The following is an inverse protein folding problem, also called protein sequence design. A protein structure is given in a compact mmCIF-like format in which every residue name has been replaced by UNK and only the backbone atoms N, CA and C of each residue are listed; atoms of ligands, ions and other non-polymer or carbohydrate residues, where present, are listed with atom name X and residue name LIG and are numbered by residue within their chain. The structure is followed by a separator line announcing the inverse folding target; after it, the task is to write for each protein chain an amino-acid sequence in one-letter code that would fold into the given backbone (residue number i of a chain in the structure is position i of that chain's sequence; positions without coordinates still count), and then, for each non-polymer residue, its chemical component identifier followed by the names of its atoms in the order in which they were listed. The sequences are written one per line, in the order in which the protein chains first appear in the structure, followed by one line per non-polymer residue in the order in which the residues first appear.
data_IF_912116841835
#
_entry.id   IF_912116841835
#
_cell.length_a   1.000
_cell.length_b   1.000
_cell.length_c   1.000
_cell.angle_alpha   90.00
_cell.angle_beta   90.00
_cell.angle_gamma   90.00
#
_symmetry.space_group_name_H-M   'P 1'
#
loop_
_entity.id
_entity.type
_entity.pdbx_description
1 polymer ?
#
# COMPACT_ATOMS: atom_id res chain seq x y z
N UNK A 1 -13.16 -27.87 3.97
CA UNK A 1 -12.41 -28.09 5.31
C UNK A 1 -10.60 -28.58 4.96
N UNK A 2 -10.26 -27.87 4.93
CA UNK A 2 -8.50 -28.18 5.17
C UNK A 2 -7.97 -26.91 6.01
N UNK A 3 -7.61 -27.26 7.03
CA UNK A 3 -6.73 -26.65 8.27
C UNK A 3 -5.43 -26.70 7.20
N UNK A 4 -5.12 -25.27 7.07
CA UNK A 4 -3.60 -25.30 6.77
C UNK A 4 -3.10 -25.14 8.10
N UNK A 5 -2.42 -26.32 8.55
CA UNK A 5 -1.29 -26.28 9.61
C UNK A 5 -0.48 -25.64 9.44
N UNK A 6 0.20 -24.53 10.13
CA UNK A 6 1.29 -23.57 9.74
C UNK A 6 2.19 -23.47 10.92
N UNK A 7 3.14 -24.56 10.66
CA UNK A 7 3.80 -24.99 11.78
C UNK A 7 5.08 -23.75 12.09
N UNK A 8 4.29 -23.24 12.86
CA UNK A 8 5.57 -21.80 13.85
C UNK A 8 6.64 -22.51 14.14
N UNK A 9 8.00 -22.77 13.45
CA UNK A 9 9.04 -23.77 14.32
C UNK A 9 9.43 -23.06 15.72
N UNK A 10 9.05 -23.04 16.92
CA UNK A 10 9.76 -22.77 17.85
C UNK A 10 10.98 -23.09 18.17
N UNK A 11 12.28 -22.84 17.63
CA UNK A 11 13.76 -23.36 17.24
C UNK A 11 14.17 -22.77 18.96
N UNK A 12 13.92 -23.67 19.52
CA UNK A 12 14.14 -23.81 20.93
C UNK A 12 16.11 -24.48 20.63
N UNK A 13 17.08 -23.77 20.72
CA UNK A 13 18.44 -24.54 21.14
C UNK A 13 18.64 -24.24 22.45
N UNK A 14 18.60 -25.67 22.82
CA UNK A 14 19.14 -26.02 24.01
C UNK A 14 20.47 -26.68 24.24
N UNK A 15 21.00 -25.42 23.82
CA UNK A 15 22.90 -25.36 24.39
C UNK A 15 23.49 -24.80 25.42
N UNK A 16 23.77 -25.21 27.13
CA UNK A 16 23.97 -24.52 27.79
C UNK A 16 23.07 -23.32 28.27
N UNK A 17 22.38 -23.53 29.23
CA UNK A 17 21.70 -22.22 30.25
C UNK A 17 21.42 -21.15 30.02
N UNK A 18 21.35 -20.41 28.61
CA UNK A 18 21.03 -19.29 28.06
C UNK A 18 19.43 -19.45 27.17
N UNK A 19 18.59 -19.29 27.92
CA UNK A 19 17.43 -18.82 26.88
C UNK A 19 17.50 -17.34 26.47
N UNK A 20 17.60 -17.25 25.03
CA UNK A 20 17.78 -16.19 24.59
C UNK A 20 16.32 -16.18 23.64
N UNK A 21 15.73 -15.12 25.03
CA UNK A 21 14.63 -15.15 24.34
C UNK A 21 14.60 -13.39 23.36
N UNK A 22 14.33 -13.86 22.23
CA UNK A 22 14.34 -12.51 21.01
C UNK A 22 13.23 -11.53 21.20
N UNK A 23 13.40 -11.13 22.04
CA UNK A 23 12.30 -9.42 22.23
C UNK A 23 12.61 -9.22 21.01
N UNK A 24 11.94 -9.18 20.42
CA UNK A 24 11.87 -8.33 18.48
C UNK A 24 11.19 -7.04 19.41
N UNK A 25 11.63 -6.02 19.57
CA UNK A 25 11.66 -4.72 19.41
C UNK A 25 10.20 -4.84 18.33
N UNK A 26 9.03 -3.97 19.49
CA UNK A 26 7.96 -3.75 18.62
C UNK A 26 7.98 -2.40 18.07
N UNK A 27 7.97 -1.78 17.41
CA UNK A 27 8.01 -0.45 16.41
C UNK A 27 7.38 0.45 17.22
N UNK A 28 7.98 1.52 17.42
CA UNK A 28 7.26 2.91 18.28
C UNK A 28 5.94 2.93 18.00
N UNK A 29 4.83 3.16 18.73
CA UNK A 29 3.81 3.47 18.91
C UNK A 29 3.63 4.76 17.60
N UNK A 30 2.59 4.72 17.14
CA UNK A 30 2.62 5.70 15.89
C UNK A 30 3.33 5.19 14.62
N UNK A 31 4.13 4.45 14.77
CA UNK A 31 4.72 3.45 13.21
C UNK A 31 3.86 3.06 12.33
N UNK A 32 4.26 3.14 11.06
CA UNK A 32 3.73 2.62 9.95
C UNK A 32 3.69 0.74 10.26
N UNK A 33 4.46 0.18 10.86
CA UNK A 33 4.70 -1.03 10.65
C UNK A 33 4.43 -1.29 12.37
N UNK A 34 3.53 -0.61 13.55
CA UNK A 34 3.61 -0.84 14.45
C UNK A 34 2.70 -2.25 14.37
N UNK A 35 1.93 -2.83 13.77
CA UNK A 35 1.31 -4.22 13.58
C UNK A 35 1.87 -4.64 12.71
N UNK A 36 2.39 -4.79 12.63
CA UNK A 36 3.21 -6.00 11.56
C UNK A 36 4.05 -5.75 9.97
N UNK A 37 4.88 -6.20 9.56
CA UNK A 37 5.58 -6.03 8.28
C UNK A 37 4.32 -7.63 7.50
N UNK A 38 3.56 -7.00 6.71
CA UNK A 38 2.39 -7.73 5.97
C UNK A 38 3.06 -8.84 4.97
N UNK A 39 4.09 -8.39 4.56
CA UNK A 39 4.56 -9.68 3.29
C UNK A 39 6.11 -9.96 3.86
N UNK A 40 6.28 -9.86 5.03
CA UNK A 40 7.88 -9.89 5.58
C UNK A 40 8.79 -9.40 4.40
N UNK A 41 8.63 -7.89 4.12
CA UNK A 41 9.20 -7.30 3.46
C UNK A 41 11.15 -6.98 3.74
N UNK A 42 11.82 -7.04 2.48
CA UNK A 42 13.17 -7.03 2.74
C UNK A 42 14.03 -6.05 2.79
N UNK A 43 14.72 -5.74 3.94
CA UNK A 43 15.96 -4.83 4.05
C UNK A 43 17.11 -4.32 3.47
N UNK A 44 17.47 -5.66 3.11
CA UNK A 44 18.83 -5.96 2.37
C UNK A 44 19.03 -6.91 0.97
N UNK A 45 19.40 -5.70 0.30
CA UNK A 45 19.36 -6.58 -1.24
C UNK A 45 20.37 -8.00 -1.32
N UNK A 46 20.99 -8.26 -0.39
CA UNK A 46 21.81 -9.55 -0.44
C UNK A 46 20.87 -10.43 -0.04
N UNK A 47 19.48 -10.59 0.30
CA UNK A 47 18.44 -11.38 0.63
C UNK A 47 17.49 -11.51 -1.13
N UNK A 48 17.80 -13.45 -0.80
CA UNK A 48 16.64 -13.51 -1.93
C UNK A 48 15.28 -13.08 -1.67
N UNK A 49 14.82 -12.59 -3.33
CA UNK A 49 13.28 -12.23 -2.91
C UNK A 49 13.60 -10.41 -2.72
N UNK A 50 14.14 -9.70 -2.71
CA UNK A 50 14.55 -8.98 -1.98
C UNK A 50 14.25 -7.55 -3.46
N UNK A 51 14.25 -7.87 -4.26
CA UNK A 51 14.20 -7.01 -5.78
C UNK A 51 12.22 -7.12 -5.79
N UNK A 52 11.58 -8.25 -5.11
CA UNK A 52 10.31 -8.12 -5.74
C UNK A 52 9.52 -7.65 -3.97
N UNK A 53 10.27 -7.42 -3.14
CA UNK A 53 9.40 -7.32 -1.56
C UNK A 53 10.83 -6.60 -0.73
N UNK A 54 10.85 -5.54 -1.79
CA UNK A 54 11.80 -4.73 -0.99
C UNK A 54 11.60 -3.68 0.67
N UNK A 55 11.49 -3.28 1.66
CA UNK A 55 11.11 -2.78 2.33
C UNK A 55 11.72 -1.26 2.72
N UNK A 56 11.00 -0.26 2.34
CA UNK A 56 11.64 1.10 2.08
C UNK A 56 10.95 1.53 3.43
N UNK A 57 12.05 2.34 4.29
CA UNK A 57 11.14 3.47 4.95
C UNK A 57 11.20 4.84 5.14
N UNK A 58 10.13 5.58 4.67
CA UNK A 58 10.18 7.08 4.72
C UNK A 58 9.79 7.86 5.45
N UNK A 59 10.25 9.35 5.67
CA UNK A 59 9.76 10.09 6.47
C UNK A 59 7.94 10.07 6.98
N UNK A 60 7.30 9.94 6.02
CA UNK A 60 6.13 9.89 5.84
C UNK A 60 5.24 8.60 5.58
N UNK A 61 5.69 7.54 5.46
CA UNK A 61 5.41 5.84 5.02
C UNK A 61 6.26 5.11 5.19
N UNK A 62 5.72 4.13 5.44
CA UNK A 62 6.66 2.94 4.87
C UNK A 62 6.33 2.08 4.12
N UNK A 63 6.69 1.56 2.83
CA UNK A 63 6.55 0.26 1.91
C UNK A 63 7.32 -0.35 1.49
N UNK A 64 6.56 -1.45 1.12
CA UNK A 64 7.11 -2.90 0.45
C UNK A 64 7.58 -2.50 -1.25
N UNK A 65 8.23 -2.37 -1.97
CA UNK A 65 8.40 -2.05 -3.51
C UNK A 65 9.00 -3.42 -3.94
N UNK A 66 8.65 -3.46 -5.62
CA UNK A 66 8.68 -4.53 -6.27
C UNK A 66 9.46 -3.76 -7.71
N UNK A 67 10.37 -4.40 -7.54
CA UNK A 67 11.14 -3.47 -8.71
C UNK A 67 11.14 -4.77 -10.00
N UNK A 68 10.14 -5.79 -9.87
CA UNK A 68 9.44 -6.47 -11.30
C UNK A 68 8.30 -5.52 -11.99
N UNK A 69 7.49 -4.90 -11.45
CA UNK A 69 6.15 -4.36 -11.76
C UNK A 69 6.35 -2.89 -11.23
N UNK A 70 7.52 -2.36 -11.13
CA UNK A 70 7.54 -0.77 -10.92
C UNK A 70 6.29 -0.32 -10.13
N UNK A 71 5.98 -1.30 -9.17
CA UNK A 71 5.11 -0.74 -8.24
C UNK A 71 5.15 -0.67 -6.53
N UNK A 72 5.04 -0.21 -5.52
CA UNK A 72 4.81 -0.53 -4.21
C UNK A 72 4.08 -2.11 -4.43
N UNK A 73 4.50 -2.94 -3.40
CA UNK A 73 2.90 -3.89 -3.09
C UNK A 73 2.29 -3.51 -2.09
N UNK A 74 2.60 -2.58 -1.22
CA UNK A 74 2.17 -1.87 -0.26
C UNK A 74 2.89 -0.59 0.50
N UNK A 75 1.87 0.40 0.67
CA UNK A 75 2.54 1.71 1.42
C UNK A 75 1.49 1.49 2.73
N UNK A 76 2.47 1.60 3.91
CA UNK A 76 1.52 2.22 5.43
C UNK A 76 1.75 3.14 6.05
N UNK A 77 1.11 3.47 6.74
CA UNK A 77 1.27 4.97 7.15
C UNK A 77 0.22 5.03 8.70
N UNK A 78 0.69 6.02 9.23
CA UNK A 78 0.25 6.31 10.87
C UNK A 78 -0.83 7.53 9.73
N UNK A 79 -2.30 7.57 10.60
CA UNK A 79 -2.65 9.51 10.36
C UNK A 79 -3.20 9.93 11.56
N UNK A 80 -2.92 10.67 11.99
CA UNK A 80 -3.46 11.46 13.24
C UNK A 80 -3.77 13.05 13.15
N UNK A 81 -4.33 13.30 14.18
CA UNK A 81 -5.12 15.06 13.45
C UNK A 81 -3.62 16.15 13.48
N UNK A 82 -2.73 15.19 13.79
CA UNK A 82 -1.20 16.88 14.30
C UNK A 82 -0.42 15.98 12.46
N UNK A 83 -1.01 15.56 11.77
CA UNK A 83 -0.47 14.82 10.19
C UNK A 83 -1.15 16.25 9.28
N UNK A 84 -2.51 16.62 9.35
CA UNK A 84 -3.64 17.77 9.15
C UNK A 84 -3.35 19.35 9.36
N UNK A 85 -3.11 20.04 8.28
CA UNK A 85 -2.78 21.28 8.46
C UNK A 85 -3.08 21.88 6.72
N UNK A 86 -2.22 23.34 6.86
CA UNK A 86 -2.91 24.03 5.50
C UNK A 86 -1.70 23.95 4.37
N UNK A 87 -0.73 22.90 4.23
CA UNK A 87 -0.21 23.12 3.21
C UNK A 87 -0.73 22.58 1.92
N UNK A 88 -0.10 23.60 0.98
CA UNK A 88 -0.81 22.89 -0.62
C UNK A 88 -0.22 21.57 -1.08
N UNK A 89 -1.05 21.14 -2.58
CA UNK A 89 -0.58 20.27 -2.87
C UNK A 89 0.50 20.44 -3.41
N UNK A 90 1.53 19.74 -3.03
CA UNK A 90 2.70 20.10 -4.00
C UNK A 90 2.82 19.69 -5.30
N UNK A 91 2.37 18.78 -6.07
CA UNK A 91 1.96 18.64 -6.75
C UNK A 91 3.77 18.06 -8.07
N UNK A 92 4.69 17.88 -7.19
CA UNK A 92 6.09 17.96 -7.52
C UNK A 92 6.15 16.25 -7.76
N UNK A 93 5.54 15.69 -8.57
CA UNK A 93 5.97 14.31 -9.09
C UNK A 93 7.69 13.90 -9.15
N UNK A 94 8.09 13.17 -8.98
CA UNK A 94 9.09 12.73 -8.43
C UNK A 94 10.02 11.03 -8.49
N UNK A 95 10.77 10.83 -9.58
CA UNK A 95 11.30 9.64 -8.76
C UNK A 95 12.06 9.31 -7.60
N UNK A 96 12.38 8.58 -6.83
CA UNK A 96 12.76 8.25 -5.79
C UNK A 96 14.06 7.81 -5.79
N UNK A 97 14.79 8.85 -5.75
CA UNK A 97 16.47 8.47 -5.47
C UNK A 97 17.32 7.60 -4.52
N UNK A 98 15.89 7.26 -3.58
CA UNK A 98 16.34 6.21 -2.30
C UNK A 98 16.31 4.45 -2.91
N UNK A 99 16.12 4.48 -4.01
CA UNK A 99 15.91 2.85 -4.43
C UNK A 99 17.21 2.34 -5.04
N UNK A 100 17.74 1.10 -4.73
CA UNK A 100 18.91 0.80 -5.50
C UNK A 100 19.30 0.96 -6.31
N UNK A 101 20.85 1.87 -6.54
CA UNK A 101 21.39 1.99 -7.56
C UNK A 101 21.09 1.45 -9.17
N UNK A 102 21.07 0.12 -9.06
CA UNK A 102 20.84 -0.43 -10.51
C UNK A 102 19.42 -0.77 -11.32
N UNK A 103 18.54 0.12 -9.90
CA UNK A 103 16.80 -0.18 -10.23
C UNK A 103 16.67 1.37 -10.89
N UNK A 104 15.44 0.59 -11.73
CA UNK A 104 15.16 1.86 -12.59
C UNK A 104 13.81 2.38 -11.77
N UNK A 105 14.42 3.98 -11.79
CA UNK A 105 13.57 4.90 -10.58
C UNK A 105 12.09 5.84 -11.38
N UNK A 106 11.14 5.23 -11.51
CA UNK A 106 9.86 5.28 -12.49
C UNK A 106 10.12 7.34 -12.23
N UNK A 107 9.23 7.63 -13.38
CA UNK A 107 9.16 8.86 -13.84
C UNK A 107 8.09 9.54 -13.77
N UNK A 108 7.49 10.69 -13.82
CA UNK A 108 6.43 11.61 -13.88
C UNK A 108 5.68 10.84 -15.40
N UNK A 109 6.67 11.07 -16.33
CA UNK A 109 6.91 11.20 -17.93
C UNK A 109 6.17 9.71 -18.15
N UNK A 110 6.56 8.98 -17.28
CA UNK A 110 6.25 6.96 -18.03
C UNK A 110 5.05 6.74 -17.78
N UNK A 111 4.18 7.64 -17.06
CA UNK A 111 2.57 6.54 -16.62
C UNK A 111 1.56 7.32 -18.24
N UNK A 112 2.58 8.40 -18.82
CA UNK A 112 1.84 8.70 -20.14
C UNK A 112 0.22 8.79 -20.21
N UNK A 113 -0.27 9.67 -19.87
CA UNK A 113 -1.82 9.90 -19.61
C UNK A 113 -2.65 9.66 -20.80
N UNK A 114 -2.20 10.51 -21.82
CA UNK A 114 -2.72 10.67 -23.36
C UNK A 114 -2.67 9.19 -23.89
N UNK A 115 -1.47 8.64 -23.82
CA UNK A 115 -1.96 7.53 -24.21
C UNK A 115 -2.39 6.20 -23.47
N UNK A 116 -2.33 5.54 -22.46
CA UNK A 116 -2.58 4.91 -21.62
C UNK A 116 -4.25 5.13 -20.36
N UNK A 117 -4.24 6.23 -19.89
CA UNK A 117 -5.84 7.06 -19.42
C UNK A 117 -5.57 6.77 -18.25
N UNK A 118 -4.34 6.56 -17.31
CA UNK A 118 -4.00 6.20 -15.62
C UNK A 118 -3.66 7.10 -15.66
N UNK A 119 -4.53 7.62 -14.13
CA UNK A 119 -4.17 8.68 -13.06
C UNK A 119 -2.59 7.85 -12.61
N UNK A 120 -1.49 8.75 -11.83
CA UNK A 120 -0.50 8.57 -10.65
C UNK A 120 -1.13 8.69 -9.71
N UNK A 121 -2.04 7.14 -9.20
CA UNK A 121 -3.04 7.06 -8.09
C UNK A 121 -2.22 7.06 -6.70
N UNK A 122 -1.79 8.08 -5.91
CA UNK A 122 -1.30 8.08 -4.68
C UNK A 122 -1.99 6.80 -3.52
N UNK A 123 -1.36 6.32 -2.93
CA UNK A 123 -1.67 5.12 -1.69
C UNK A 123 -1.46 6.14 -0.38
N UNK A 124 -0.26 6.44 -0.20
CA UNK A 124 -0.41 7.38 1.08
C UNK A 124 -1.04 8.98 0.37
N UNK A 125 -1.98 9.30 0.52
CA UNK A 125 -2.48 10.83 -0.34
C UNK A 125 -2.09 11.75 0.38
N UNK A 126 -1.60 13.07 -0.61
CA UNK A 126 -0.81 14.13 -0.64
C UNK A 126 -2.20 14.68 0.79
N UNK A 127 -3.34 14.98 0.99
CA UNK A 127 -4.02 15.26 1.91
C UNK A 127 -4.22 14.48 3.31
N UNK A 128 -3.39 13.41 3.54
CA UNK A 128 -3.03 13.19 4.93
C UNK A 128 -1.52 13.73 5.41
N UNK A 129 -1.15 14.51 4.60
CA UNK A 129 0.40 15.17 4.91
C UNK A 129 0.45 16.32 4.22
N UNK A 130 -0.35 17.12 5.45
CA UNK A 130 -0.66 18.98 5.30
C UNK A 130 -0.41 19.50 6.42
N UNK A 131 0.94 18.88 7.23
CA UNK A 131 1.08 19.61 8.31
C UNK A 131 2.05 20.58 8.18
N UNK A 132 2.86 20.34 6.93
CA UNK A 132 4.00 21.04 6.17
C UNK A 132 3.98 20.87 4.85
N UNK A 133 5.02 21.63 4.15
CA UNK A 133 5.41 21.28 2.70
C UNK A 133 6.14 20.48 2.27
N UNK A 134 6.78 20.09 3.56
CA UNK A 134 8.00 18.81 3.14
C UNK A 134 7.23 17.55 3.46
N UNK A 135 6.22 17.53 4.45
CA UNK A 135 5.26 16.55 4.41
C UNK A 135 4.71 15.79 3.43
N UNK A 136 4.41 16.86 3.06
CA UNK A 136 3.19 17.03 1.52
C UNK A 136 4.01 16.49 0.57
N UNK A 137 5.41 16.97 0.16
CA UNK A 137 6.24 17.04 -1.08
C UNK A 137 6.26 15.52 -0.71
N UNK A 138 6.57 14.88 0.22
CA UNK A 138 7.08 13.23 0.04
C UNK A 138 6.32 12.32 -0.01
N UNK A 139 4.89 12.27 -0.60
CA UNK A 139 3.72 11.88 -0.78
C UNK A 139 3.93 11.35 -2.20
N UNK A 140 4.77 13.12 -3.20
CA UNK A 140 4.97 12.63 -4.12
C UNK A 140 5.90 11.81 -5.20
N UNK A 141 6.50 10.74 -4.28
CA UNK A 141 7.72 10.18 -5.15
C UNK A 141 6.84 8.92 -5.48
N UNK A 142 7.45 8.55 -6.72
CA UNK A 142 6.88 7.96 -7.42
C UNK A 142 6.97 6.15 -7.08
N UNK A 143 7.27 5.63 -5.80
CA UNK A 143 7.21 4.76 -5.29
C UNK A 143 6.20 4.65 -4.72
N UNK A 144 5.21 5.93 -4.06
CA UNK A 144 3.96 5.29 -3.73
C UNK A 144 2.93 5.65 -4.82
N UNK A 145 3.05 5.57 -5.68
CA UNK A 145 2.18 5.77 -7.16
C UNK A 145 1.97 4.32 -7.65
N UNK A 146 0.84 3.80 -8.34
CA UNK A 146 0.27 3.22 -8.60
C UNK A 146 -0.61 3.31 -10.34
N UNK A 147 -1.04 3.10 -11.32
CA UNK A 147 -1.73 3.19 -12.34
C UNK A 147 -3.00 2.89 -12.05
N UNK A 148 -3.47 4.03 -11.75
CA UNK A 148 -4.90 3.85 -11.11
C UNK A 148 -6.23 4.42 -12.44
N UNK A 149 -7.11 3.88 -12.53
CA UNK A 149 -8.13 4.39 -13.36
C UNK A 149 -9.03 5.83 -12.96
N UNK A 150 -9.12 6.81 -13.56
CA UNK A 150 -9.67 7.99 -13.02
C UNK A 150 -11.08 7.87 -12.27
N UNK A 151 -11.63 6.72 -12.61
CA UNK A 151 -12.87 6.39 -11.64
C UNK A 151 -12.65 6.11 -10.03
N UNK A 152 -11.44 5.09 -10.17
CA UNK A 152 -11.06 4.73 -9.17
C UNK A 152 -10.34 5.41 -8.42
N UNK A 153 -9.74 6.29 -8.91
CA UNK A 153 -8.74 7.28 -8.33
C UNK A 153 -9.42 8.57 -7.79
N UNK A 154 -10.53 9.24 -8.88
CA UNK A 154 -10.32 11.03 -8.67
C UNK A 154 -12.01 10.46 -8.00
N UNK A 155 -12.82 9.28 -7.90
CA UNK A 155 -14.22 9.37 -7.40
C UNK A 155 -14.12 7.97 -6.23
N UNK A 156 -14.07 6.65 -6.49
CA UNK A 156 -13.75 5.77 -5.44
C UNK A 156 -12.96 6.41 -4.04
N UNK A 157 -11.66 6.79 -4.49
CA UNK A 157 -10.79 6.52 -3.68
C UNK A 157 -10.35 7.93 -2.95
N UNK A 158 -10.82 8.64 -3.87
CA UNK A 158 -10.80 10.00 -2.92
C UNK A 158 -12.18 10.15 -2.20
N UNK A 159 -13.42 10.03 -2.62
CA UNK A 159 -14.35 10.00 -1.20
C UNK A 159 -14.08 9.13 0.29
N UNK A 160 -13.33 7.81 0.10
CA UNK A 160 -12.68 6.88 1.17
C UNK A 160 -11.81 7.63 1.80
N UNK A 161 -10.63 8.50 0.94
CA UNK A 161 -9.83 8.86 1.66
C UNK A 161 -10.37 10.27 2.88
N UNK A 162 -11.05 10.78 2.21
CA UNK A 162 -12.19 11.99 2.85
C UNK A 162 -12.45 11.68 3.68
N UNK A 163 -13.21 10.49 4.35
CA UNK A 163 -14.19 9.90 4.70
C UNK A 163 -13.21 9.30 6.08
N UNK A 164 -11.76 8.73 5.66
CA UNK A 164 -10.58 8.19 7.06
C UNK A 164 -10.55 9.77 7.71
N UNK A 165 -10.26 10.58 6.54
CA UNK A 165 -9.75 12.34 7.43
C UNK A 165 -10.85 12.68 8.30
N UNK A 166 -12.17 12.15 7.64
CA UNK A 166 -13.41 13.38 9.01
C UNK A 166 -13.00 11.79 9.95
N UNK A 167 -13.05 10.44 10.47
CA UNK A 167 -12.95 9.85 11.59
C UNK A 167 -11.65 10.62 12.43
N UNK A 168 -10.50 10.64 11.67
CA UNK A 168 -9.54 10.85 12.56
C UNK A 168 -9.66 12.70 13.15
N UNK A 169 -10.30 13.32 12.27
CA UNK A 169 -10.87 14.73 12.70
C UNK A 169 -11.87 14.42 13.78
N UNK A 170 -12.52 13.91 13.98
CA UNK A 170 -13.58 12.96 15.07
C UNK A 170 -12.76 12.40 16.09
N UNK A 171 -11.66 12.89 16.05
CA UNK A 171 -10.70 12.42 17.53
C UNK A 171 -10.59 10.70 17.57
N UNK A 172 -10.09 10.53 16.38
CA UNK A 172 -9.58 9.08 15.96
C UNK A 172 -8.30 9.02 15.19
N UNK A 173 -7.45 8.43 15.49
CA UNK A 173 -6.40 8.21 14.58
C UNK A 173 -6.59 6.70 14.08
N UNK A 174 -5.53 6.50 12.56
CA UNK A 174 -5.82 4.93 12.04
C UNK A 174 -4.33 4.84 11.41
N UNK A 175 -4.14 2.93 11.22
CA UNK A 175 -3.46 3.20 10.93
C UNK A 175 -3.54 2.17 9.26
N UNK A 176 -3.09 2.40 8.49
CA UNK A 176 -3.72 2.30 6.86
C UNK A 176 -2.21 1.87 6.50
N UNK A 177 -2.85 0.46 5.81
CA UNK A 177 -2.00 -0.50 4.78
C UNK A 177 -3.45 0.01 2.97
N UNK A 178 -2.40 0.16 1.97
CA UNK A 178 -2.83 0.08 0.64
C UNK A 178 -2.25 -0.32 -0.13
N UNK A 179 -2.70 -1.06 -1.07
CA UNK A 179 -1.76 -1.47 -2.31
C UNK A 179 -2.52 -1.92 -3.24
N UNK A 180 -1.71 -2.77 -4.75
CA UNK A 180 -2.31 -3.23 -5.90
C UNK A 180 -2.30 -4.18 -5.34
N UNK A 181 -3.28 -5.03 -6.48
CA UNK A 181 -3.48 -6.24 -6.76
C UNK A 181 -3.67 -6.85 -7.91
N UNK A 182 -3.30 -8.66 -8.74
CA UNK A 182 -3.81 -8.79 -9.87
C UNK A 182 -3.07 -7.78 -11.09
N UNK A 183 -3.50 -8.25 -12.22
CA UNK A 183 -2.85 -7.39 -13.40
C UNK A 183 -4.24 -7.51 -14.61
N UNK A 184 -3.20 -5.89 -14.67
CA UNK A 184 -4.94 -5.82 -16.33
C UNK A 184 -5.77 -4.87 -15.70
N UNK A 185 -6.17 -3.18 -16.07
CA UNK A 185 -7.00 -2.41 -15.44
C UNK A 185 -7.59 -1.54 -16.67
N UNK A 186 -8.76 -1.03 -16.63
CA UNK A 186 -8.77 -0.29 -17.40
C UNK A 186 -9.47 1.51 -17.14
N UNK A 187 -8.11 1.81 -17.94
CA UNK A 187 -8.07 3.50 -18.07
C UNK A 187 -9.25 4.31 -19.44
N UNK A 188 -9.03 5.58 -19.44
CA UNK A 188 -9.47 6.51 -20.18
C UNK A 188 -9.41 5.80 -21.69
N UNK A 189 -8.41 5.22 -22.13
CA UNK A 189 -8.05 4.83 -23.48
C UNK A 189 -7.60 3.45 -23.52
N UNK A 190 -8.80 2.25 -22.35
CA UNK A 190 -8.64 1.38 -22.76
C UNK A 190 -8.37 0.08 -21.63
N UNK A 191 -8.19 -0.58 -21.70
CA UNK A 191 -7.33 -2.12 -21.10
C UNK A 191 -6.33 -2.05 -21.29
N UNK A 192 -5.34 -1.97 -20.05
CA UNK A 192 -3.93 -2.38 -20.13
C UNK A 192 -3.59 -3.68 -18.97
N UNK A 193 -2.38 -4.18 -19.64
CA UNK A 193 -1.46 -4.81 -18.24
C UNK A 193 -0.67 -4.45 -18.15
N UNK A 194 0.12 -3.39 -18.70
CA UNK A 194 0.76 -2.64 -18.27
C UNK A 194 1.78 -0.91 -18.93
N UNK A 195 2.32 -0.63 -18.24
CA UNK A 195 2.80 0.49 -19.32
C UNK A 195 4.14 0.42 -19.62
N UNK A 196 4.50 0.63 -20.70
CA UNK A 196 6.09 0.30 -21.29
C UNK A 196 6.61 1.74 -20.67
N UNK A 197 7.75 1.17 -20.31
CA UNK A 197 8.94 1.93 -19.70
C UNK A 197 9.67 2.87 -20.90
N UNK A 198 9.75 4.22 -20.84
CA UNK A 198 10.75 4.81 -21.92
C UNK A 198 12.21 4.78 -21.98
N UNK A 199 12.79 4.34 -20.89
CA UNK A 199 13.98 3.80 -20.64
C UNK A 199 14.20 2.26 -21.07
N UNK A 200 13.44 1.68 -21.15
CA UNK A 200 13.42 0.47 -21.70
C UNK A 200 13.73 -0.10 -23.23
N UNK A 201 13.29 1.43 -23.70
CA UNK A 201 13.24 1.37 -25.40
C UNK A 201 14.13 2.00 -25.72
N UNK A 202 15.13 2.90 -25.45
CA UNK A 202 16.11 3.47 -25.60
C UNK A 202 17.42 2.47 -26.10
N UNK A 203 17.17 1.89 -24.84
CA UNK A 203 18.53 0.25 -24.80
C UNK A 203 18.59 -0.46 -26.32
N UNK A 204 16.89 -0.52 -26.52
CA UNK A 204 16.83 -1.51 -27.96
C UNK A 204 16.69 -0.54 -29.26
N UNK A 205 16.73 0.82 -29.44
CA UNK A 205 16.87 1.22 -30.67
C UNK A 205 15.76 1.24 -31.37
N UNK A 206 14.57 0.24 -31.36
CA UNK A 206 13.15 0.61 -31.55
C UNK A 206 11.98 1.42 -31.20
N UNK A 207 11.41 1.78 -32.08
CA UNK A 207 10.59 2.93 -31.89
C UNK A 207 8.98 2.42 -31.42
N UNK A 208 8.79 3.29 -30.94
CA UNK A 208 7.31 2.43 -30.25
C UNK A 208 5.89 2.47 -31.54
N UNK A 209 5.48 1.50 -31.57
CA UNK A 209 4.48 1.71 -32.30
C UNK A 209 3.22 1.61 -31.92
N UNK A 210 1.80 2.40 -31.92
CA UNK A 210 0.94 2.36 -30.90
C UNK A 210 0.34 1.06 -31.73
N UNK A 211 0.04 -0.01 -30.16
CA UNK A 211 -0.81 -1.18 -30.37
C UNK A 211 0.47 -2.26 -30.76
N UNK A 212 1.36 -2.46 -30.11
CA UNK A 212 2.48 -3.31 -30.08
C UNK A 212 2.35 -4.26 -28.64
N UNK A 213 2.26 -5.33 -29.08
CA UNK A 213 2.31 -6.53 -28.21
C UNK A 213 3.73 -6.03 -27.62
N UNK A 214 3.97 -5.96 -26.05
CA UNK A 214 4.76 -6.19 -25.38
C UNK A 214 5.80 -6.97 -25.62
N UNK A 215 7.16 -6.92 -26.54
CA UNK A 215 8.05 -7.84 -26.33
C UNK A 215 8.54 -8.33 -24.84
N UNK A 216 8.78 -9.79 -25.07
CA UNK A 216 9.26 -10.00 -23.55
C UNK A 216 10.89 -9.83 -23.98
N UNK A 217 11.11 -8.97 -22.23
CA UNK A 217 12.44 -8.07 -22.03
C UNK A 217 12.17 -6.48 -21.73
N UNK A 218 10.79 -5.61 -22.42
CA UNK A 218 11.08 -4.71 -21.79
C UNK A 218 10.48 -4.07 -20.33
N UNK A 219 10.88 -3.53 -19.75
CA UNK A 219 10.88 -2.61 -18.44
C UNK A 219 9.72 -2.16 -18.73
N UNK A 220 8.62 -2.21 -18.08
CA UNK A 220 6.98 -1.75 -17.44
C UNK A 220 7.04 -1.73 -15.97
N UNK A 221 5.61 -0.56 -16.11
CA UNK A 221 5.10 -0.10 -14.82
C UNK A 221 3.36 -1.16 -15.21
N UNK A 222 3.30 -2.42 -14.26
CA UNK A 222 2.21 -3.33 -13.89
C UNK A 222 1.16 -2.33 -13.57
N UNK A 223 0.08 -2.55 -14.11
CA UNK A 223 -1.53 -1.76 -14.21
C UNK A 223 -1.87 -3.07 -13.38
N UNK A 224 -2.19 -2.61 -12.39
CA UNK A 224 -3.02 -3.74 -11.27
C UNK A 224 -4.35 -3.66 -11.62
N UNK A 225 -5.51 -4.98 -11.69
CA UNK A 225 -6.81 -5.07 -11.27
C UNK A 225 -7.38 -4.46 -10.88
N UNK A 226 -6.95 -4.33 -9.09
CA UNK A 226 -7.46 -3.95 -8.08
C UNK A 226 -6.52 -2.72 -7.46
N UNK A 227 -7.25 -1.89 -6.93
CA UNK A 227 -6.62 -1.29 -5.50
C UNK A 227 -7.03 -1.80 -3.80
N UNK A 228 -6.42 -1.89 -3.20
CA UNK A 228 -6.95 -2.37 -2.22
C UNK A 228 -6.60 -1.40 -1.03
N UNK A 229 -7.25 -1.44 0.29
CA UNK A 229 -7.01 -0.72 1.40
C UNK A 229 -7.62 -1.24 2.94
N UNK A 230 -6.98 -1.05 4.28
CA UNK A 230 -7.46 -1.79 5.33
C UNK A 230 -6.83 -0.37 6.03
N UNK A 231 -7.82 -0.09 6.64
CA UNK A 231 -7.75 1.12 7.80
C UNK A 231 -8.41 0.65 9.16
N UNK A 232 -7.39 0.05 10.06
CA UNK A 232 -7.37 0.62 11.40
C UNK A 232 -7.67 1.64 12.17
N UNK A 233 -8.89 1.95 12.91
CA UNK A 233 -9.36 3.15 13.39
C UNK A 233 -9.34 2.89 15.04
N UNK A 234 -8.75 3.73 15.20
CA UNK A 234 -8.62 3.41 17.37
C UNK A 234 -9.36 5.24 17.60
N UNK A 235 -9.28 5.21 18.84
CA UNK A 235 -9.43 6.09 19.77
C UNK A 235 -8.17 7.17 19.81
N UNK A 236 -8.33 8.38 19.10
CA UNK A 236 -6.79 8.95 19.46
C UNK A 236 -6.18 8.72 21.03
N UNK A 237 -5.00 8.32 21.01
CA UNK A 237 -4.63 8.62 22.40
C UNK A 237 -2.59 7.53 22.88
N UNK A 238 -2.84 6.99 24.05
CA UNK A 238 -1.30 6.13 23.90
C UNK A 238 -1.80 5.14 24.32
N UNK A 239 -1.14 4.13 23.55
CA UNK A 239 -1.36 2.46 24.48
C UNK A 239 -2.08 1.65 23.24
N UNK A 240 -2.19 2.00 21.88
CA UNK A 240 -2.69 1.81 20.63
C UNK A 240 -3.02 -0.03 21.22
N UNK A 241 -2.07 -0.70 21.60
CA UNK A 241 -1.92 -2.49 21.44
C UNK A 241 -3.42 -2.24 22.16
N UNK A 242 -3.56 -1.66 23.96
CA UNK A 242 -4.72 -1.88 24.52
C UNK A 242 -5.58 -1.35 23.92
N UNK A 243 -5.66 -0.04 22.99
CA UNK A 243 -6.48 0.40 22.79
C UNK A 243 -7.78 -0.87 21.63
N UNK A 244 -6.69 -1.46 21.03
CA UNK A 244 -7.09 -1.93 19.97
C UNK A 244 -7.82 -3.64 20.76
N UNK A 245 -7.37 -4.13 21.47
CA UNK A 245 -7.50 -4.83 22.68
C UNK A 245 -9.35 -4.76 22.93
N UNK A 246 -9.97 -3.86 23.35
CA UNK A 246 -10.91 -3.12 24.21
C UNK A 246 -12.17 -3.32 23.14
N UNK A 247 -12.90 -4.04 23.95
CA UNK A 247 -14.36 -4.54 22.92
C UNK A 247 -14.82 -3.11 22.84
N UNK A 248 -15.54 -2.78 21.61
CA UNK A 248 -16.11 -1.33 20.48
C UNK A 248 -14.97 -0.38 20.06
N UNK A 249 -13.76 -0.02 21.00
CA UNK A 249 -13.01 0.79 20.87
C UNK A 249 -11.94 0.63 19.10
N UNK A 250 -11.71 -0.41 18.58
CA UNK A 250 -11.15 -0.37 17.15
C UNK A 250 -11.89 -0.94 16.27
N UNK A 251 -12.37 -0.03 15.09
CA UNK A 251 -13.12 -1.03 14.24
C UNK A 251 -12.09 -0.58 12.71
N UNK A 252 -12.28 -1.67 12.36
CA UNK A 252 -11.48 -2.43 11.14
C UNK A 252 -12.14 -1.58 9.69
N UNK A 253 -11.58 -0.99 8.82
CA UNK A 253 -12.48 -1.24 7.57
C UNK A 253 -11.29 -1.42 6.37
N UNK A 254 -11.98 -2.42 5.48
CA UNK A 254 -11.26 -3.11 4.43
C UNK A 254 -12.04 -2.68 3.27
N UNK A 255 -11.49 -2.63 1.95
CA UNK A 255 -11.96 -2.28 0.36
C UNK A 255 -11.10 -2.63 -0.63
N UNK A 256 -11.78 -3.17 -1.60
CA UNK A 256 -11.00 -4.22 -2.59
C UNK A 256 -11.85 -3.54 -3.95
N UNK A 257 -11.11 -2.22 -4.22
CA UNK A 257 -11.35 -1.77 -5.30
C UNK A 257 -11.19 -1.40 -7.13
N UNK A 258 -11.89 -2.52 -8.09
CA UNK A 258 -11.65 -2.39 -9.05
C UNK A 258 -10.34 -1.52 -9.52
N UNK A 259 -9.74 -1.83 -10.80
CA UNK A 259 -8.48 -0.79 -11.02
C UNK A 259 -9.39 -0.44 -12.60
N UNK A 260 -10.73 -0.23 -12.89
CA UNK A 260 -11.43 -0.04 -13.96
C UNK A 260 -12.29 0.84 -14.39
N UNK A 261 -12.87 1.82 -15.42
CA UNK A 261 -13.59 2.56 -15.67
C UNK A 261 -14.81 1.88 -15.77
N UNK A 262 -15.63 3.14 -15.01
CA UNK A 262 -17.53 3.05 -14.69
C UNK A 262 -16.93 2.23 -12.87
N UNK A 263 -15.79 1.80 -12.33
CA UNK A 263 -15.97 1.06 -11.17
C UNK A 263 -16.95 2.46 -10.15
N UNK A 264 -17.21 3.31 -10.37
CA UNK A 264 -17.87 4.50 -9.57
C UNK A 264 -19.36 4.51 -9.64
N UNK A 265 -19.73 3.88 -11.11
CA UNK A 265 -21.17 4.50 -11.75
C UNK A 265 -22.35 3.83 -10.79
N UNK A 266 -22.44 3.14 -9.73
CA UNK A 266 -23.29 2.28 -8.28
C UNK A 266 -22.99 2.81 -6.82
N UNK A 267 -22.50 3.89 -6.83
CA UNK A 267 -21.72 4.16 -5.44
C UNK A 267 -20.64 4.29 -5.37
N UNK A 268 -20.00 4.86 -4.02
CA UNK A 268 -18.98 5.29 -3.65
C UNK A 268 -18.42 3.90 -2.91
N UNK A 269 -17.25 3.84 -2.36
CA UNK A 269 -16.15 2.74 -1.74
C UNK A 269 -16.85 2.02 -1.02
N UNK A 270 -18.16 2.22 -0.33
CA UNK A 270 -18.95 1.11 0.34
C UNK A 270 -19.46 -0.16 -0.46
N UNK A 271 -19.85 -0.05 -1.65
CA UNK A 271 -19.81 -1.17 -2.45
C UNK A 271 -19.01 -2.14 -2.47
N UNK A 272 -17.63 -1.47 -2.27
CA UNK A 272 -16.32 -2.43 -2.15
C UNK A 272 -15.71 -2.96 -1.13
N UNK A 273 -16.84 -2.99 0.19
CA UNK A 273 -16.15 -2.86 1.31
C UNK A 273 -16.16 -4.82 1.19
N UNK A 274 -14.72 -4.86 2.16
CA UNK A 274 -14.62 -6.73 2.46
C UNK A 274 -13.74 -6.79 3.49
N UNK A 275 -13.90 -8.09 4.02
CA UNK A 275 -12.78 -8.54 4.99
C UNK A 275 -11.12 -8.33 4.78
N UNK A 276 -10.28 -7.84 6.07
CA UNK A 276 -9.00 -8.32 6.03
C UNK A 276 -8.64 -9.51 5.63
N UNK A 277 -8.70 -10.72 5.86
CA UNK A 277 -9.15 -11.99 4.85
C UNK A 277 -9.26 -12.04 4.02
N UNK A 278 -10.02 -11.27 3.56
CA UNK A 278 -10.04 -11.36 1.90
C UNK A 278 -9.05 -10.62 1.33
N UNK A 279 -8.67 -9.55 2.04
CA UNK A 279 -7.17 -9.07 1.34
C UNK A 279 -6.66 -9.90 1.55
N UNK A 280 -5.98 -10.76 2.71
CA UNK A 280 -4.75 -11.58 2.73
C UNK A 280 -4.59 -12.68 1.71
N UNK A 281 -6.07 -13.73 1.68
CA UNK A 281 -6.70 -14.35 0.59
C UNK A 281 -5.68 -13.89 -1.05
N UNK A 282 -6.05 -12.84 -1.46
CA UNK A 282 -6.12 -12.55 -2.76
C UNK A 282 -4.39 -12.00 -2.75
N UNK A 283 -3.92 -11.61 -1.50
CA UNK A 283 -2.14 -10.69 -1.76
C UNK A 283 -0.93 -11.86 -1.41
N UNK A 284 -1.42 -12.72 -0.65
CA UNK A 284 -0.75 -13.77 0.34
C UNK A 284 0.17 -12.78 1.56
N UNK A 285 -0.62 -12.21 1.76
CA UNK A 285 -0.19 -11.23 3.18
C UNK A 285 -0.63 -11.78 4.17
N UNK A 286 0.08 -10.92 5.60
CA UNK A 286 -0.36 -11.15 6.66
C UNK A 286 -0.36 -10.01 8.02
N UNK A 287 -1.67 -9.31 7.77
CA UNK A 287 -1.69 -8.29 8.43
C UNK A 287 -1.77 -8.17 9.95
N UNK A 288 -1.95 -7.47 10.35
CA UNK A 288 -1.74 -7.36 12.00
C UNK A 288 -1.01 -8.48 13.03
N UNK A 289 -0.36 -9.46 12.41
CA UNK A 289 0.64 -10.43 12.77
C UNK A 289 1.31 -10.08 14.01
N UNK A 290 1.28 -9.22 14.72
CA UNK A 290 1.77 -9.11 16.13
C UNK A 290 0.93 -9.04 17.01
N UNK A 291 -0.20 -8.88 16.54
CA UNK A 291 -1.39 -9.41 18.01
C UNK A 291 -1.51 -10.41 17.91
N UNK A 292 -2.29 -10.44 19.26
CA UNK A 292 -2.36 -12.45 19.97
C UNK A 292 -3.54 -12.61 18.51
N UNK A 293 -3.17 -14.04 18.36
CA UNK A 293 -3.75 -14.68 17.55
C UNK A 293 -5.82 -14.43 17.35
N UNK A 294 -6.23 -14.53 18.90
CA UNK A 294 -7.33 -14.26 18.82
C UNK A 294 -8.27 -12.93 18.44
N UNK A 295 -7.29 -11.69 18.90
CA UNK A 295 -7.57 -10.04 18.31
C UNK A 295 -7.53 -10.12 16.62
N UNK A 296 -6.51 -11.13 16.12
CA UNK A 296 -6.15 -10.83 14.88
C UNK A 296 -7.57 -10.92 14.13
N UNK A 297 -7.67 -12.63 14.53
CA UNK A 297 -8.80 -12.96 13.66
C UNK A 297 -10.31 -12.00 13.88
N UNK A 298 -10.15 -11.79 15.09
CA UNK A 298 -11.58 -11.21 15.44
C UNK A 298 -11.19 -9.48 14.77
N UNK A 299 -10.34 -8.53 14.20
CA UNK A 299 -10.67 -7.90 13.62
C UNK A 299 -10.35 -7.93 12.02
N UNK A 300 -9.77 -8.99 11.32
CA UNK A 300 -9.34 -9.42 9.98
C UNK A 300 -11.01 -10.03 9.89
N UNK A 301 -11.49 -10.50 10.59
CA UNK A 301 -12.72 -11.72 9.70
C UNK A 301 -13.96 -10.63 9.98
N UNK A 302 -13.93 -9.31 10.33
CA UNK A 302 -14.74 -8.40 10.96
C UNK A 302 -15.27 -7.45 8.92
N UNK A 303 -16.57 -7.48 9.01
CA UNK A 303 -17.16 -6.66 8.06
C UNK A 303 -17.26 -5.35 9.16
N UNK A 304 -16.58 -4.12 8.24
CA UNK A 304 -17.02 -2.76 8.28
C UNK A 304 -18.38 -2.47 8.56
N UNK A 305 -19.23 -2.13 9.70
CA UNK A 305 -20.42 -1.78 9.74
C UNK A 305 -20.88 -0.06 10.61
N UNK A 306 -21.48 0.52 9.85
CA UNK A 306 -21.49 2.22 10.48
C UNK A 306 -22.06 2.11 12.07
#
# INVERSE_FOLDING_TARGET
MNKKLFFRFFLSCLLWGKVCTFFFALAPENSPLYWGNPSEAISSLEEEGAAENFLMEKPQFTLSYNNKTHNPNWVAWHLCAEDLGDADRANNFRPDQTLPKDWYAVRKADYKFTAYGFDRGHLCPSADRTASEEDNSETFLMTNMVPQSPDNNRIVWVALEKYEREQVLAGREAYIFAGPVGRGGSGDRGYFEAIPLAGGMEQQGVPVQQGALVQQGTMEIQVPSHTWKIILFLPQGENDFERAAKENQSQVLAVNVPNIKGCAQNGSWQQYICTVNYIEEITGYDFFNLLPDELEEQIESSLFSW
#
